data_IF_829025266198
#
_entry.id   IF_829025266198
#
_cell.length_a   1.000
_cell.length_b   1.000
_cell.length_c   1.000
_cell.angle_alpha   90.00
_cell.angle_beta   90.00
_cell.angle_gamma   90.00
#
_symmetry.space_group_name_H-M   'P 1'
#
loop_
_entity.id
_entity.type
_entity.pdbx_description
1 polymer ?
#
# COMPACT_ATOMS: atom_id res chain seq x y z
N UNK A 1 1.89 25.21 4.20
CA UNK A 1 2.17 25.69 2.89
C UNK A 1 1.55 24.99 1.38
N UNK A 2 0.87 24.97 1.32
CA UNK A 2 0.61 24.62 -0.14
C UNK A 2 1.23 25.19 -1.70
N UNK A 3 2.58 24.74 -1.92
CA UNK A 3 3.29 25.61 -2.56
C UNK A 3 3.17 25.10 -4.27
N UNK A 4 2.36 25.83 -4.60
CA UNK A 4 1.99 25.92 -6.25
C UNK A 4 3.48 26.17 -6.85
N UNK A 5 4.18 25.28 -8.07
CA UNK A 5 5.43 25.26 -8.55
C UNK A 5 4.76 25.31 -10.12
N UNK A 6 4.80 26.82 -10.62
CA UNK A 6 4.70 26.66 -11.88
C UNK A 6 6.05 26.01 -13.14
N UNK A 7 5.74 25.02 -14.05
CA UNK A 7 6.47 24.88 -15.19
C UNK A 7 5.99 24.76 -16.27
N UNK A 8 7.44 24.51 -17.25
CA UNK A 8 6.81 23.94 -18.31
C UNK A 8 6.93 22.53 -19.25
N UNK A 9 5.60 22.26 -19.77
CA UNK A 9 6.15 20.51 -20.01
C UNK A 9 5.72 20.52 -21.52
N UNK A 10 6.09 19.56 -22.31
CA UNK A 10 5.72 19.00 -23.41
C UNK A 10 4.49 17.52 -23.45
N UNK A 11 3.85 17.63 -23.66
CA UNK A 11 2.65 16.85 -23.81
C UNK A 11 2.41 16.20 -24.95
N UNK A 12 2.13 14.65 -25.38
CA UNK A 12 1.92 14.31 -26.65
C UNK A 12 0.82 15.30 -27.27
N UNK A 13 0.52 15.45 -28.61
CA UNK A 13 -0.76 16.02 -28.85
C UNK A 13 -2.00 15.16 -28.23
N UNK A 14 -2.11 13.65 -28.60
CA UNK A 14 -2.94 12.94 -27.92
C UNK A 14 -3.65 13.37 -26.83
N UNK A 15 -2.72 13.60 -25.74
CA UNK A 15 -2.30 13.66 -23.90
C UNK A 15 -3.69 14.98 -24.01
N UNK A 16 -3.08 16.12 -24.99
CA UNK A 16 -3.97 17.24 -24.78
C UNK A 16 -5.58 17.28 -25.27
N UNK A 17 -5.42 16.48 -25.97
CA UNK A 17 -7.04 16.38 -26.51
C UNK A 17 -7.88 15.71 -25.62
N UNK A 18 -6.97 15.21 -24.92
CA UNK A 18 -7.79 14.34 -23.66
C UNK A 18 -8.13 14.95 -22.38
N UNK A 19 -7.38 15.45 -22.10
CA UNK A 19 -7.04 16.89 -21.29
C UNK A 19 -8.27 17.64 -21.43
N UNK A 20 -8.48 17.87 -22.53
CA UNK A 20 -9.41 19.79 -22.81
C UNK A 20 -10.67 18.41 -23.06
N UNK A 21 -10.90 17.09 -23.23
CA UNK A 21 -12.28 16.99 -23.39
C UNK A 21 -12.87 16.38 -21.64
N UNK A 22 -11.34 16.01 -20.70
CA UNK A 22 -12.55 15.88 -19.11
C UNK A 22 -12.24 17.18 -18.69
N UNK A 23 -11.58 17.82 -19.08
CA UNK A 23 -11.48 19.29 -18.60
C UNK A 23 -11.48 20.45 -18.73
N UNK A 24 -11.74 21.71 -17.84
CA UNK A 24 -11.57 23.17 -18.45
C UNK A 24 -10.01 23.60 -18.13
N UNK A 25 -9.65 24.96 -19.17
CA UNK A 25 -8.51 25.34 -19.10
C UNK A 25 -7.69 25.86 -17.39
N UNK A 26 -8.77 25.77 -16.77
CA UNK A 26 -8.28 26.29 -15.59
C UNK A 26 -7.93 24.94 -14.48
N UNK A 27 -8.54 23.93 -15.04
CA UNK A 27 -8.53 22.94 -14.26
C UNK A 27 -7.45 21.55 -14.51
N UNK A 28 -6.69 22.15 -15.94
CA UNK A 28 -5.59 21.35 -16.55
C UNK A 28 -4.91 20.79 -15.26
N UNK A 29 -3.97 21.42 -14.44
CA UNK A 29 -2.91 21.56 -13.84
C UNK A 29 -3.50 20.81 -12.62
N UNK A 30 -4.32 20.77 -12.34
CA UNK A 30 -4.83 20.40 -11.10
C UNK A 30 -5.05 18.40 -11.75
N UNK A 31 -5.51 18.30 -12.75
CA UNK A 31 -6.46 16.84 -13.24
C UNK A 31 -4.58 16.54 -13.69
N UNK A 32 -3.76 17.13 -14.20
CA UNK A 32 -2.00 16.81 -14.24
C UNK A 32 -1.60 16.38 -12.75
N UNK A 33 -1.80 16.73 -12.09
CA UNK A 33 -1.50 16.89 -10.42
C UNK A 33 -1.87 15.56 -9.93
N UNK A 34 -2.91 15.52 -10.10
CA UNK A 34 -3.57 14.29 -9.23
C UNK A 34 -3.43 13.14 -10.57
N UNK A 35 -3.42 12.96 -11.51
CA UNK A 35 -2.50 11.75 -12.39
C UNK A 35 -1.74 11.51 -12.05
N UNK A 36 -0.55 12.65 -12.15
CA UNK A 36 1.01 11.88 -11.69
C UNK A 36 0.83 11.83 -10.37
N UNK A 37 0.31 11.99 -9.01
CA UNK A 37 0.40 11.50 -7.67
C UNK A 37 -0.38 10.33 -7.91
N UNK A 38 -1.74 9.86 -8.58
CA UNK A 38 -2.00 8.56 -8.34
C UNK A 38 -0.86 7.50 -8.90
N UNK A 39 -0.76 8.17 -10.09
CA UNK A 39 0.27 7.25 -11.09
C UNK A 39 1.39 6.56 -9.98
N UNK A 40 2.42 7.61 -9.13
CA UNK A 40 3.21 7.29 -8.53
C UNK A 40 2.71 6.70 -7.39
N UNK A 41 1.43 6.85 -6.68
CA UNK A 41 0.59 5.69 -5.74
C UNK A 41 0.84 4.49 -6.00
N UNK A 42 0.25 4.35 -7.13
CA UNK A 42 -0.03 2.72 -7.86
C UNK A 42 1.35 2.35 -8.14
N UNK A 43 2.28 2.51 -8.74
CA UNK A 43 3.74 2.21 -8.96
C UNK A 43 4.41 1.87 -7.52
N UNK A 44 4.16 2.91 -6.43
CA UNK A 44 4.72 2.47 -5.01
C UNK A 44 3.82 0.91 -4.51
N UNK A 45 2.68 0.68 -4.88
CA UNK A 45 1.99 -0.03 -4.13
C UNK A 45 2.81 -1.52 -5.14
N UNK A 46 2.76 -1.35 -6.32
CA UNK A 46 2.83 -2.69 -7.12
C UNK A 46 4.30 -2.82 -6.57
N UNK A 47 5.45 -2.35 -6.85
CA UNK A 47 6.43 -2.20 -6.18
C UNK A 47 6.59 -2.87 -4.58
N UNK A 48 6.34 -2.11 -3.61
CA UNK A 48 6.12 -2.65 -2.89
C UNK A 48 5.40 -4.50 -2.13
N UNK A 49 4.25 -4.75 -3.47
CA UNK A 49 3.92 -5.35 -3.28
C UNK A 49 5.02 -6.83 -3.52
N UNK A 50 5.32 -6.50 -4.95
CA UNK A 50 6.44 -7.45 -5.64
C UNK A 50 8.36 -7.70 -4.47
N UNK A 51 8.38 -6.61 -3.88
CA UNK A 51 9.08 -6.69 -2.67
C UNK A 51 8.86 -7.31 -1.08
N UNK A 52 7.60 -7.66 -1.05
CA UNK A 52 7.00 -8.09 0.19
C UNK A 52 6.68 -9.53 -0.16
N UNK A 53 6.58 -9.76 -1.81
CA UNK A 53 6.49 -11.34 -2.57
C UNK A 53 7.82 -11.93 -2.46
N UNK A 54 8.65 -10.99 -2.76
CA UNK A 54 10.61 -11.34 -2.79
C UNK A 54 10.95 -11.55 -0.93
N UNK A 55 10.48 -11.15 -0.38
CA UNK A 55 11.22 -10.85 1.06
C UNK A 55 10.25 -11.73 1.36
N UNK A 56 8.68 -12.56 1.76
CA UNK A 56 8.56 -13.84 1.83
C UNK A 56 8.95 -14.60 1.53
N UNK A 57 9.88 -15.04 0.48
CA UNK A 57 9.99 -16.06 -0.64
C UNK A 57 11.15 -16.19 0.39
N UNK A 58 11.92 -15.10 0.36
CA UNK A 58 14.20 -15.15 0.71
C UNK A 58 13.65 -15.52 2.24
N UNK A 59 12.98 -15.16 2.97
CA UNK A 59 12.86 -15.63 4.56
C UNK A 59 12.27 -16.55 4.79
N UNK A 60 11.35 -17.05 4.14
CA UNK A 60 10.70 -18.20 4.86
C UNK A 60 11.29 -19.54 5.76
N UNK A 61 11.70 -19.44 5.66
CA UNK A 61 12.50 -20.52 6.46
C UNK A 61 13.11 -20.11 7.75
N UNK A 62 13.36 -18.93 8.01
CA UNK A 62 13.51 -17.92 8.94
C UNK A 62 12.09 -17.81 9.70
N UNK A 63 11.51 -17.31 8.79
CA UNK A 63 10.17 -17.15 9.77
C UNK A 63 9.59 -18.23 10.18
N UNK A 64 9.19 -19.87 9.47
CA UNK A 64 9.06 -20.59 10.00
C UNK A 64 9.99 -21.29 11.22
N UNK A 65 11.12 -20.84 11.18
CA UNK A 65 11.82 -21.43 12.33
C UNK A 65 11.36 -20.90 13.72
N UNK A 66 11.43 -19.56 13.26
CA UNK A 66 10.78 -18.22 14.43
C UNK A 66 9.60 -18.73 14.71
N UNK A 67 8.37 -19.11 13.96
CA UNK A 67 6.86 -19.46 14.51
C UNK A 67 6.67 -20.78 15.06
N UNK A 68 7.93 -21.57 14.49
CA UNK A 68 7.89 -23.23 15.52
C UNK A 68 8.41 -22.67 17.08
N UNK A 69 9.51 -21.99 17.18
CA UNK A 69 10.01 -21.55 18.63
C UNK A 69 9.02 -20.86 18.86
N UNK A 70 7.94 -19.53 18.57
CA UNK A 70 7.43 -19.56 19.60
C UNK A 70 5.76 -19.75 19.73
N UNK A 71 5.39 -20.61 19.06
CA UNK A 71 4.06 -21.73 18.79
C UNK A 71 3.64 -22.51 20.28
N UNK A 72 4.32 -22.67 20.71
CA UNK A 72 4.19 -23.18 22.21
C UNK A 72 3.66 -22.22 23.30
N UNK A 73 4.28 -21.32 23.33
CA UNK A 73 4.06 -20.21 24.38
C UNK A 73 2.84 -19.54 23.84
N UNK A 74 2.38 -18.93 22.64
CA UNK A 74 1.15 -18.70 21.81
C UNK A 74 0.01 -19.88 22.18
N UNK A 75 0.06 -21.13 21.93
CA UNK A 75 -0.81 -22.16 22.33
C UNK A 75 -1.22 -21.99 23.83
N UNK A 76 -0.41 -22.31 24.74
CA UNK A 76 -0.42 -22.28 26.15
C UNK A 76 -1.39 -21.19 26.33
N UNK A 77 -0.56 -20.06 25.93
CA UNK A 77 -1.66 -18.61 26.03
C UNK A 77 -2.75 -18.85 26.05
N UNK A 78 -3.36 -19.39 24.32
CA UNK A 78 -5.11 -19.34 24.19
C UNK A 78 -5.55 -20.36 24.81
N UNK A 79 -4.55 -21.20 25.10
CA UNK A 79 -5.33 -22.12 26.13
C UNK A 79 -5.80 -21.73 27.45
N UNK A 80 -4.97 -21.03 28.01
CA UNK A 80 -5.48 -20.63 29.24
C UNK A 80 -6.15 -19.28 29.48
N UNK A 81 -6.84 -18.17 27.97
CA UNK A 81 -7.83 -17.21 27.69
C UNK A 81 -9.01 -18.21 27.77
N UNK A 82 -8.93 -19.17 27.14
CA UNK A 82 -10.16 -20.36 26.52
C UNK A 82 -10.90 -20.82 28.10
N UNK A 83 -9.87 -20.84 28.90
CA UNK A 83 -10.01 -21.88 30.58
C UNK A 83 -10.61 -20.46 31.20
N UNK A 84 -9.87 -19.17 31.15
CA UNK A 84 -10.45 -18.10 32.09
C UNK A 84 -11.92 -17.74 31.48
N UNK A 85 -12.08 -18.04 30.02
CA UNK A 85 -13.46 -17.41 30.08
C UNK A 85 -14.95 -18.58 30.18
N UNK A 86 -14.50 -19.68 30.05
CA UNK A 86 -15.25 -20.86 30.03
C UNK A 86 -15.48 -20.95 32.00
N UNK A 87 -14.84 -20.62 32.72
CA UNK A 87 -15.00 -20.03 34.45
C UNK A 87 -15.94 -19.14 34.43
N UNK A 88 -15.68 -18.47 33.31
CA UNK A 88 -17.06 -17.17 33.91
C UNK A 88 -18.21 -17.30 33.57
N UNK A 89 -18.28 -18.20 32.47
CA UNK A 89 -19.55 -18.39 31.75
C UNK A 89 -20.44 -19.55 32.58
N UNK A 90 -19.79 -20.09 33.91
CA UNK A 90 -20.11 -21.21 34.73
C UNK A 90 -20.71 -20.78 35.79
#
# INVERSE_FOLDING_TARGET
MNLSVRINIILREGTVQVLDRVTTKSNRSRLISDAVLHDVSMQGRNQLAERLEACAITHADRDLGIAEEWFPLEEDAWQGLQQSERKVKK
#
